data_IF_055278299679
#
_entry.id   IF_055278299679
#
_cell.length_a   1.000
_cell.length_b   1.000
_cell.length_c   1.000
_cell.angle_alpha   90.00
_cell.angle_beta   90.00
_cell.angle_gamma   90.00
#
_symmetry.space_group_name_H-M   'P 1'
#
loop_
_entity.id
_entity.type
_entity.pdbx_description
1 polymer ?
#
# COMPACT_ATOMS: atom_id res chain seq x y z
N UNK A 1 22.02 46.92 33.85
CA UNK A 1 20.92 45.91 34.32
C UNK A 1 20.56 45.66 32.49
N UNK A 2 21.28 44.18 32.22
CA UNK A 2 21.25 43.69 31.19
C UNK A 2 19.68 43.13 31.18
N UNK A 3 19.02 43.71 29.88
CA UNK A 3 17.25 42.41 29.90
C UNK A 3 18.10 41.43 29.18
N UNK A 4 17.84 40.40 29.80
CA UNK A 4 17.74 39.07 29.60
C UNK A 4 16.57 38.37 28.38
N UNK A 5 16.62 38.59 27.56
CA UNK A 5 14.99 38.19 26.37
C UNK A 5 15.58 36.88 26.52
N UNK A 6 14.61 36.36 26.78
CA UNK A 6 14.03 35.14 27.03
C UNK A 6 14.19 34.53 25.16
N UNK A 7 14.67 33.88 25.14
CA UNK A 7 14.87 33.60 23.73
C UNK A 7 13.91 32.18 23.43
N UNK A 8 12.61 32.58 22.77
CA UNK A 8 11.95 31.65 22.82
C UNK A 8 12.26 30.17 22.33
N UNK A 9 12.15 29.30 22.88
CA UNK A 9 12.31 27.78 22.58
C UNK A 9 12.72 27.88 20.61
N UNK A 10 13.63 27.15 19.93
CA UNK A 10 13.07 27.04 18.61
C UNK A 10 12.02 26.43 18.23
N UNK A 11 11.20 26.81 17.41
CA UNK A 11 10.09 25.86 16.41
C UNK A 11 10.32 24.52 16.69
N UNK A 12 9.60 23.99 17.34
CA UNK A 12 9.69 22.31 16.94
C UNK A 12 9.80 21.98 15.62
N UNK A 13 10.83 21.27 15.33
CA UNK A 13 10.66 20.55 14.01
C UNK A 13 10.10 20.06 13.35
N UNK A 14 9.15 20.03 12.47
CA UNK A 14 8.22 19.65 11.86
C UNK A 14 7.99 17.74 11.62
N UNK A 15 7.30 17.17 12.33
CA UNK A 15 7.33 15.75 12.40
C UNK A 15 6.82 15.05 11.16
N UNK A 16 7.56 14.67 10.09
CA UNK A 16 7.12 14.66 8.80
C UNK A 16 6.76 13.13 8.63
N UNK A 17 5.25 12.75 8.70
CA UNK A 17 4.76 11.54 8.95
C UNK A 17 4.14 10.88 7.27
N UNK A 18 5.03 11.43 6.38
CA UNK A 18 4.61 11.24 5.36
C UNK A 18 5.61 10.18 4.31
N UNK A 19 5.21 9.19 3.51
CA UNK A 19 5.88 8.71 3.02
C UNK A 19 5.49 8.66 1.44
N UNK A 20 5.99 7.90 -0.02
CA UNK A 20 5.22 7.73 -1.16
C UNK A 20 6.23 6.90 -2.12
N UNK A 21 4.96 6.31 -2.48
CA UNK A 21 5.42 5.61 -3.66
C UNK A 21 4.91 5.99 -5.02
N UNK A 22 6.14 6.97 -5.99
CA UNK A 22 6.04 7.45 -6.80
C UNK A 22 6.67 6.92 -8.43
N UNK A 23 6.83 5.25 -8.32
CA UNK A 23 7.64 4.43 -8.86
C UNK A 23 7.17 3.52 -9.08
N UNK A 24 7.92 2.10 -9.70
CA UNK A 24 7.68 1.23 -10.03
C UNK A 24 7.34 0.55 -8.35
N UNK A 25 6.69 -0.37 -8.44
CA UNK A 25 6.75 -1.36 -7.07
C UNK A 25 8.55 -2.67 -7.49
N UNK A 26 9.34 -2.12 -6.67
CA UNK A 26 10.44 -2.98 -6.97
C UNK A 26 11.58 -2.97 -5.68
N UNK A 27 12.51 -3.95 -5.55
CA UNK A 27 13.23 -3.72 -4.35
C UNK A 27 13.50 -2.48 -3.78
N UNK A 28 14.72 -1.82 -4.56
CA UNK A 28 15.37 -0.78 -3.53
C UNK A 28 14.29 0.62 -3.45
N UNK A 29 12.86 0.15 -3.89
CA UNK A 29 11.56 1.56 -3.27
C UNK A 29 11.68 0.63 -2.07
N UNK A 30 10.93 -0.21 -2.23
CA UNK A 30 10.29 -1.18 -1.38
C UNK A 30 11.29 -1.25 0.07
N UNK A 31 12.50 -1.10 -0.22
CA UNK A 31 13.30 -1.76 0.82
C UNK A 31 13.45 0.00 1.69
N UNK A 32 13.28 0.91 1.02
CA UNK A 32 12.82 2.63 1.46
C UNK A 32 11.92 2.42 2.59
N UNK A 33 10.67 1.93 1.10
CA UNK A 33 9.67 2.49 2.14
C UNK A 33 9.19 1.91 3.28
N UNK A 34 9.67 0.43 3.13
CA UNK A 34 9.83 -0.46 4.73
C UNK A 34 10.97 0.54 5.68
N UNK A 35 12.03 0.76 5.22
CA UNK A 35 13.34 1.45 6.53
C UNK A 35 11.94 2.67 6.84
N UNK A 36 11.86 3.27 6.03
CA UNK A 36 11.08 4.87 6.79
C UNK A 36 9.64 3.88 7.79
N UNK A 37 8.79 3.51 7.28
CA UNK A 37 7.91 3.02 7.52
C UNK A 37 8.19 1.96 9.11
N UNK A 38 8.76 1.36 9.03
CA UNK A 38 9.55 0.93 10.61
C UNK A 38 10.14 1.85 11.26
N UNK A 39 10.71 2.92 11.06
CA UNK A 39 11.48 3.73 12.01
C UNK A 39 10.59 4.90 12.32
N UNK A 40 9.60 5.13 11.31
CA UNK A 40 7.96 5.51 11.94
C UNK A 40 7.25 4.92 13.09
N UNK A 41 7.21 3.98 12.83
CA UNK A 41 6.58 2.88 13.90
C UNK A 41 7.12 2.77 14.85
N UNK A 42 8.26 2.73 14.91
CA UNK A 42 9.12 2.81 16.23
C UNK A 42 9.46 4.07 17.45
N UNK A 43 9.09 5.26 16.24
CA UNK A 43 9.11 6.29 16.88
C UNK A 43 7.77 6.44 17.61
N UNK A 44 6.60 5.46 17.24
CA UNK A 44 5.21 5.78 17.89
C UNK A 44 5.35 4.92 19.45
N UNK A 45 6.22 3.74 19.66
CA UNK A 45 6.63 2.45 20.40
C UNK A 45 7.61 3.64 21.64
N UNK A 46 8.38 4.21 21.10
CA UNK A 46 8.89 5.13 22.36
C UNK A 46 8.00 6.26 22.77
N UNK A 47 6.79 6.44 22.47
CA UNK A 47 6.42 7.32 23.12
C UNK A 47 5.66 6.91 24.65
N UNK A 48 5.99 7.89 25.42
CA UNK A 48 5.78 7.80 26.91
C UNK A 48 4.05 7.26 26.95
N UNK A 49 3.85 6.62 27.77
CA UNK A 49 2.55 6.30 28.31
C UNK A 49 1.35 6.79 28.01
N UNK A 50 0.05 6.93 27.82
CA UNK A 50 -1.00 8.17 27.55
C UNK A 50 -0.57 9.15 26.41
N UNK A 51 0.61 9.25 25.61
CA UNK A 51 0.55 9.80 24.68
C UNK A 51 0.15 9.37 23.21
N UNK A 52 -0.75 9.88 22.34
CA UNK A 52 -1.45 9.81 21.16
C UNK A 52 -0.19 9.62 20.43
N UNK A 53 -0.43 8.38 19.26
CA UNK A 53 -0.04 7.99 18.30
C UNK A 53 -0.55 8.75 16.95
N UNK A 54 0.39 9.05 16.30
CA UNK A 54 1.04 9.45 15.12
C UNK A 54 0.69 8.54 13.69
N UNK A 55 -0.43 8.62 12.77
CA UNK A 55 -0.50 8.22 11.90
C UNK A 55 0.72 7.93 10.81
N UNK A 56 0.91 7.39 10.12
CA UNK A 56 1.65 7.90 8.46
C UNK A 56 0.93 7.70 7.63
N UNK A 57 0.96 9.13 6.76
CA UNK A 57 0.32 9.24 5.45
C UNK A 57 1.37 8.54 4.27
N UNK A 58 0.67 7.47 3.44
CA UNK A 58 1.23 6.74 2.62
C UNK A 58 0.62 7.11 1.41
N UNK A 59 1.34 8.34 0.27
CA UNK A 59 0.63 8.85 -0.97
C UNK A 59 1.20 7.46 -2.21
N UNK A 60 0.37 6.99 -2.90
CA UNK A 60 0.68 5.96 -3.82
C UNK A 60 -0.12 6.44 -5.32
N UNK A 61 1.39 6.47 -6.09
CA UNK A 61 1.05 6.65 -7.40
C UNK A 61 1.73 5.68 -8.22
N UNK A 62 1.43 4.80 -8.59
CA UNK A 62 2.31 3.65 -9.11
C UNK A 62 1.62 2.84 -10.53
N UNK A 63 2.40 2.64 -11.93
CA UNK A 63 1.51 1.52 -12.57
C UNK A 63 1.98 -0.09 -11.58
N UNK A 64 2.37 -0.34 -10.72
CA UNK A 64 2.35 -1.28 -10.07
C UNK A 64 3.80 -1.95 -10.53
N UNK A 65 4.26 -3.61 -10.37
CA UNK A 65 5.70 -3.82 -10.45
C UNK A 65 5.58 -5.08 -10.00
N UNK A 66 6.68 -5.92 -9.15
CA UNK A 66 6.99 -6.96 -8.59
C UNK A 66 6.11 -7.35 -7.92
N UNK A 67 5.38 -8.47 -7.33
CA UNK A 67 4.23 -8.92 -6.85
C UNK A 67 5.19 -9.69 -5.41
N UNK A 68 6.23 -9.94 -5.14
CA UNK A 68 6.90 -10.36 -4.25
C UNK A 68 7.48 -8.74 -3.34
N UNK A 69 7.42 -7.94 -4.07
CA UNK A 69 8.16 -6.77 -3.24
C UNK A 69 6.82 -5.91 -2.94
N UNK A 70 5.56 -6.07 -3.38
CA UNK A 70 4.41 -6.00 -3.10
C UNK A 70 4.10 -6.58 -1.98
N UNK A 71 4.21 -7.87 -1.76
CA UNK A 71 4.09 -8.87 -0.58
C UNK A 71 4.84 -8.27 0.36
N UNK A 72 6.16 -7.97 0.41
CA UNK A 72 6.89 -7.36 1.02
C UNK A 72 6.90 -6.12 1.65
N UNK A 73 6.14 -4.96 1.23
CA UNK A 73 5.14 -4.29 1.96
C UNK A 73 4.32 -4.14 2.24
N UNK A 74 3.41 -5.38 2.24
CA UNK A 74 2.22 -5.58 2.07
C UNK A 74 1.88 -6.28 3.84
N UNK A 75 3.29 -7.22 4.06
CA UNK A 75 3.04 -7.80 5.33
C UNK A 75 4.28 -6.64 6.45
N UNK A 76 4.82 -5.76 5.98
CA UNK A 76 5.23 -5.10 6.74
C UNK A 76 4.36 -3.90 7.46
N UNK A 77 3.26 -3.42 6.36
CA UNK A 77 1.98 -2.69 6.35
C UNK A 77 1.60 -2.77 7.65
N UNK A 78 0.63 -4.73 7.37
CA UNK A 78 0.14 -5.26 8.15
C UNK A 78 0.42 -5.18 9.67
N UNK A 79 2.35 -5.90 9.87
CA UNK A 79 2.46 -5.71 11.38
C UNK A 79 2.82 -4.46 11.86
N UNK A 80 2.86 -3.42 11.18
CA UNK A 80 3.47 -1.84 11.94
C UNK A 80 1.53 -1.46 12.00
N UNK A 81 0.81 -1.63 11.34
CA UNK A 81 -0.68 -1.30 11.95
C UNK A 81 -1.30 -1.66 13.22
N UNK A 82 -0.13 -2.99 13.85
CA UNK A 82 -1.05 -3.15 15.44
C UNK A 82 -0.92 -1.75 16.16
N UNK A 83 0.11 -1.07 16.07
CA UNK A 83 0.87 0.35 16.69
C UNK A 83 0.73 1.72 15.61
N UNK A 84 0.49 1.63 14.47
CA UNK A 84 0.19 2.48 13.69
C UNK A 84 -0.64 2.57 12.64
N UNK A 85 -1.45 3.65 12.97
CA UNK A 85 -2.40 3.93 11.69
C UNK A 85 -1.31 3.95 10.55
N UNK A 86 -2.29 3.26 9.41
CA UNK A 86 -1.55 3.82 8.09
C UNK A 86 -2.50 4.36 7.05
N UNK A 87 -2.70 5.48 6.67
CA UNK A 87 -3.44 6.21 5.97
C UNK A 87 -3.33 6.56 4.26
N UNK A 88 -3.65 5.15 3.58
CA UNK A 88 -3.16 5.50 2.07
C UNK A 88 -3.92 6.47 1.25
N UNK A 89 -3.33 6.95 0.47
CA UNK A 89 -3.63 8.24 -0.49
C UNK A 89 -3.12 8.16 -1.72
N UNK A 90 -4.21 7.38 -3.16
CA UNK A 90 -3.79 7.04 -4.04
C UNK A 90 -4.24 8.39 -4.84
N UNK A 91 -3.36 8.65 -5.66
CA UNK A 91 -3.26 10.12 -6.47
C UNK A 91 -2.71 9.59 -7.41
N UNK A 92 -3.35 9.81 -8.63
CA UNK A 92 -3.34 9.94 -10.41
C UNK A 92 -3.68 8.25 -11.00
N UNK A 93 -2.67 7.80 -10.55
CA UNK A 93 -3.15 6.33 -10.97
C UNK A 93 -2.60 5.33 -9.88
N UNK A 94 -3.32 4.07 -9.50
CA UNK A 94 -2.53 3.05 -8.56
C UNK A 94 -3.50 2.06 -9.42
N UNK A 95 -2.56 0.79 -9.89
CA UNK A 95 -2.29 0.06 -10.53
C UNK A 95 -1.50 -1.39 -10.52
N UNK A 96 -1.89 -2.39 -10.69
CA UNK A 96 -1.56 -3.43 -10.23
C UNK A 96 -1.13 -3.97 -9.02
N UNK A 97 0.12 -4.33 -8.40
CA UNK A 97 0.44 -4.56 -7.26
C UNK A 97 0.59 -3.19 -6.33
N UNK A 98 0.18 -1.72 -6.61
CA UNK A 98 -0.40 -0.25 -6.39
C UNK A 98 -1.68 -0.94 -5.40
N UNK A 99 -2.26 -1.62 -6.45
CA UNK A 99 -3.74 -1.88 -5.78
C UNK A 99 -4.20 -2.26 -4.53
N UNK A 100 -3.06 -3.17 -4.34
CA UNK A 100 -3.36 -4.14 -3.04
C UNK A 100 -2.55 -3.11 -1.29
N UNK A 101 -1.61 -2.53 -2.36
CA UNK A 101 -1.18 -1.07 -0.93
C UNK A 101 -2.22 -0.16 -0.51
N UNK A 102 -3.03 0.25 -2.02
CA UNK A 102 -3.39 1.71 -1.29
C UNK A 102 -4.99 0.73 -0.32
N UNK A 103 -5.27 -0.48 -0.76
CA UNK A 103 -6.46 -1.33 0.15
C UNK A 103 -5.90 -2.00 1.36
N UNK A 104 -4.69 -1.66 1.39
CA UNK A 104 -4.37 -2.73 2.63
C UNK A 104 -3.90 -1.80 3.77
N UNK A 105 -4.30 -0.35 3.55
CA UNK A 105 -4.29 1.01 4.89
C UNK A 105 -5.03 0.58 5.69
N UNK A 106 -5.06 1.53 7.16
CA UNK A 106 -6.11 0.89 7.70
C UNK A 106 -7.52 1.68 7.53
N UNK A 107 -8.06 0.62 7.97
CA UNK A 107 -9.95 0.81 7.35
C UNK A 107 -10.36 2.19 8.29
N UNK A 108 -11.07 2.98 7.11
CA UNK A 108 -11.38 3.85 7.03
C UNK A 108 -10.78 5.15 7.37
N UNK A 109 -9.49 4.70 6.64
CA UNK A 109 -8.36 6.07 6.47
C UNK A 109 -8.38 6.12 5.38
N UNK A 110 -8.04 5.22 4.31
CA UNK A 110 -8.00 5.12 2.93
C UNK A 110 -8.49 5.75 1.64
N UNK A 111 -7.61 7.05 1.23
CA UNK A 111 -8.46 7.85 0.20
C UNK A 111 -7.97 7.98 -1.07
N UNK A 112 -8.48 8.27 -1.93
CA UNK A 112 -8.53 8.21 -3.49
C UNK A 112 -8.81 9.76 -3.97
N UNK A 113 -7.77 10.10 -5.04
CA UNK A 113 -7.69 11.47 -5.92
C UNK A 113 -8.89 11.45 -7.01
N UNK A 114 -10.04 12.58 -6.96
CA UNK A 114 -11.32 12.32 -7.60
C UNK A 114 -10.32 11.80 -9.01
N UNK A 115 -9.52 12.26 -9.32
CA UNK A 115 -9.03 11.83 -11.20
C UNK A 115 -8.37 10.76 -10.69
N UNK A 116 -7.87 9.80 -10.12
CA UNK A 116 -7.24 8.55 -9.88
C UNK A 116 -7.59 7.96 -10.65
N UNK A 117 -6.82 6.52 -10.90
CA UNK A 117 -7.31 5.58 -11.77
C UNK A 117 -6.93 4.42 -11.13
N UNK A 118 -7.69 3.40 -11.25
CA UNK A 118 -7.02 2.14 -10.29
C UNK A 118 -7.27 1.31 -11.88
N UNK A 119 -6.49 0.25 -11.58
CA UNK A 119 -6.35 -0.89 -12.64
C UNK A 119 -5.62 -2.06 -11.71
N UNK A 120 -6.63 -3.13 -12.31
CA UNK A 120 -6.30 -4.46 -11.41
C UNK A 120 -6.44 -5.41 -12.70
N UNK A 121 -5.56 -6.51 -12.42
CA UNK A 121 -4.92 -7.42 -13.32
C UNK A 121 -4.51 -8.42 -12.89
N UNK A 122 -4.74 -9.94 -13.46
CA UNK A 122 -3.98 -11.54 -13.36
C UNK A 122 -2.44 -10.79 -12.78
N UNK A 123 -1.65 -11.36 -11.86
CA UNK A 123 -0.50 -11.67 -12.16
C UNK A 123 0.38 -12.01 -13.33
N UNK A 124 1.03 -11.29 -13.92
CA UNK A 124 2.00 -11.38 -15.10
C UNK A 124 2.73 -12.21 -15.13
N UNK A 125 3.25 -13.18 -16.09
CA UNK A 125 4.82 -13.58 -15.52
C UNK A 125 5.23 -14.36 -16.45
N UNK A 126 6.88 -14.15 -16.98
CA UNK A 126 6.99 -14.75 -18.39
C UNK A 126 8.22 -15.71 -17.92
N UNK A 127 8.49 -16.93 -18.09
CA UNK A 127 9.81 -17.92 -18.15
C UNK A 127 10.05 -18.54 -19.35
N UNK A 128 11.76 -18.98 -19.04
CA UNK A 128 12.43 -19.73 -20.25
C UNK A 128 12.78 -20.87 -18.95
N UNK A 129 12.91 -22.22 -20.04
CA UNK A 129 13.87 -23.08 -19.34
C UNK A 129 13.35 -24.82 -19.48
N UNK A 130 13.75 -25.70 -18.96
CA UNK A 130 13.30 -27.15 -19.42
C UNK A 130 11.47 -27.13 -18.70
N UNK A 131 10.82 -28.23 -19.42
CA UNK A 131 9.87 -28.48 -19.20
C UNK A 131 9.24 -28.68 -17.57
N UNK A 132 10.46 -29.04 -16.56
CA UNK A 132 9.96 -29.67 -15.12
C UNK A 132 10.15 -27.85 -14.75
N UNK A 133 11.19 -27.49 -15.25
CA UNK A 133 11.38 -26.00 -14.09
C UNK A 133 9.95 -24.78 -14.42
N UNK A 134 9.50 -24.86 -16.24
CA UNK A 134 8.26 -23.96 -16.14
C UNK A 134 7.06 -24.86 -15.57
N UNK A 135 6.76 -26.17 -15.46
CA UNK A 135 5.73 -26.78 -14.67
C UNK A 135 5.88 -26.26 -13.07
N UNK A 136 6.97 -25.89 -12.11
CA UNK A 136 7.19 -25.62 -11.11
C UNK A 136 7.13 -23.88 -11.30
N UNK A 137 7.59 -23.20 -11.91
CA UNK A 137 7.30 -21.85 -12.07
C UNK A 137 5.60 -21.46 -11.97
N UNK A 138 5.09 -22.54 -13.17
CA UNK A 138 3.80 -22.22 -13.06
C UNK A 138 2.61 -22.38 -11.93
N UNK A 139 3.01 -23.28 -11.11
CA UNK A 139 2.45 -23.72 -9.66
C UNK A 139 2.92 -22.42 -8.89
N UNK A 140 4.33 -22.07 -9.05
CA UNK A 140 4.40 -20.76 -7.97
C UNK A 140 3.57 -19.41 -8.47
N UNK A 141 3.53 -18.70 -9.80
CA UNK A 141 2.65 -18.30 -10.03
C UNK A 141 1.01 -18.48 -9.78
N UNK A 142 0.99 -19.41 -9.68
CA UNK A 142 -0.55 -19.45 -9.61
C UNK A 142 -0.96 -19.36 -7.79
N UNK A 143 0.49 -20.02 -6.71
CA UNK A 143 0.12 -19.74 -5.68
C UNK A 143 0.25 -17.83 -5.40
N UNK A 144 0.82 -17.39 -6.10
CA UNK A 144 1.04 -15.82 -6.28
C UNK A 144 -0.08 -15.34 -6.56
N UNK A 145 -1.18 -15.70 -7.40
CA UNK A 145 -2.23 -15.62 -7.99
C UNK A 145 -3.05 -15.52 -6.71
N UNK A 146 -3.27 -16.30 -6.07
CA UNK A 146 -4.36 -17.21 -5.01
C UNK A 146 -4.21 -16.00 -3.79
N UNK A 147 -3.02 -15.86 -3.07
CA UNK A 147 -2.35 -15.09 -2.31
C UNK A 147 -2.91 -13.81 -2.53
N UNK A 148 -2.19 -13.51 -4.05
CA UNK A 148 -3.08 -11.84 -3.91
C UNK A 148 -5.07 -11.77 -4.10
N UNK A 149 -5.59 -13.28 -4.55
CA UNK A 149 -7.04 -12.55 -4.25
C UNK A 149 -7.29 -12.52 -2.93
N UNK A 150 -6.43 -13.29 -2.35
CA UNK A 150 -6.99 -13.36 -0.83
C UNK A 150 -6.33 -12.39 0.12
N UNK A 151 -5.76 -11.50 -0.24
CA UNK A 151 -5.57 -10.68 0.52
C UNK A 151 -5.81 -9.51 0.00
N UNK A 152 -6.67 -9.42 -1.54
CA UNK A 152 -7.50 -8.37 -1.77
C UNK A 152 -8.73 -8.42 -1.00
N UNK A 153 -9.28 -9.59 -0.94
CA UNK A 153 -11.01 -10.13 -0.42
C UNK A 153 -10.68 -9.52 0.80
N UNK A 154 -10.05 -9.85 1.72
CA UNK A 154 -9.68 -9.28 3.01
C UNK A 154 -9.42 -7.76 3.51
N UNK A 155 -8.67 -7.29 2.44
CA UNK A 155 -8.98 -5.89 2.67
C UNK A 155 -10.00 -5.13 1.70
N UNK A 156 -10.97 -6.01 0.93
CA UNK A 156 -11.81 -4.74 -0.15
C UNK A 156 -13.07 -5.60 0.59
N UNK A 157 -14.39 -5.17 -0.57
CA UNK A 157 -15.31 -5.47 -0.55
C UNK A 157 -15.69 -6.34 -1.33
N UNK A 158 -14.33 -6.98 -1.80
CA UNK A 158 -14.94 -8.14 -3.33
C UNK A 158 -15.04 -9.52 -2.49
N UNK A 159 -16.33 -10.17 -3.24
CA UNK A 159 -16.20 -11.70 -2.74
C UNK A 159 -15.15 -12.25 -3.71
N UNK A 160 -14.16 -13.37 -3.21
CA UNK A 160 -13.55 -13.96 -3.69
C UNK A 160 -14.30 -14.83 -5.58
N UNK A 161 -15.37 -15.28 -5.24
CA UNK A 161 -16.45 -15.77 -6.16
C UNK A 161 -16.44 -14.05 -7.77
N UNK A 162 -16.41 -12.59 -6.66
CA UNK A 162 -16.47 -12.21 -7.64
C UNK A 162 -15.37 -11.45 -8.42
N UNK A 163 -13.97 -11.55 -7.80
CA UNK A 163 -13.08 -10.80 -7.87
C UNK A 163 -12.80 -11.75 -9.13
N UNK A 164 -12.39 -13.16 -8.71
CA UNK A 164 -12.17 -14.14 -9.82
C UNK A 164 -12.59 -14.01 -11.36
N UNK A 165 -14.12 -14.05 -10.96
CA UNK A 165 -14.84 -14.17 -12.54
C UNK A 165 -14.29 -12.54 -13.45
N UNK A 166 -13.76 -11.16 -12.23
CA UNK A 166 -13.78 -10.13 -13.50
C UNK A 166 -12.45 -10.53 -13.68
N UNK A 167 -11.43 -10.96 -13.08
CA UNK A 167 -9.77 -11.76 -13.30
C UNK A 167 -10.26 -12.10 -14.32
N UNK A 168 -10.88 -13.49 -15.02
CA UNK A 168 -11.20 -14.18 -15.59
C UNK A 168 -11.83 -13.73 -16.89
N UNK A 169 -12.49 -12.91 -16.92
CA UNK A 169 -13.19 -11.85 -18.18
C UNK A 169 -12.62 -11.11 -18.77
N UNK A 170 -11.35 -10.38 -17.59
CA UNK A 170 -10.44 -8.87 -18.54
C UNK A 170 -9.47 -8.73 -18.36
N UNK A 171 -8.68 -8.77 -19.41
CA UNK A 171 -7.18 -8.81 -19.02
C UNK A 171 -6.85 -7.56 -18.03
N UNK A 172 -7.45 -6.42 -18.35
CA UNK A 172 -7.57 -5.13 -17.18
C UNK A 172 -8.57 -4.46 -17.07
N UNK A 173 -8.74 -4.32 -15.51
CA UNK A 173 -10.09 -4.22 -14.91
C UNK A 173 -10.04 -2.74 -14.75
N UNK A 174 -10.13 -1.36 -14.97
CA UNK A 174 -9.96 -0.17 -14.84
C UNK A 174 -11.34 0.18 -13.91
N UNK A 175 -11.09 1.07 -13.37
CA UNK A 175 -12.37 1.56 -12.06
C UNK A 175 -11.90 2.94 -12.10
N UNK A 176 -12.96 3.92 -11.75
CA UNK A 176 -12.82 5.22 -11.58
C UNK A 176 -12.66 5.49 -9.55
N UNK A 177 -12.71 6.53 -9.50
CA UNK A 177 -12.46 6.88 -8.03
C UNK A 177 -13.66 6.26 -7.37
N UNK A 178 -15.24 5.94 -7.72
CA UNK A 178 -16.05 6.61 -6.81
C UNK A 178 -16.53 4.80 -7.60
N UNK A 179 -15.72 3.97 -8.47
CA UNK A 179 -15.69 2.79 -8.29
C UNK A 179 -14.86 1.80 -7.22
N UNK A 180 -13.79 2.58 -7.05
CA UNK A 180 -12.61 2.09 -5.98
C UNK A 180 -13.03 2.24 -4.82
N UNK A 181 -13.90 3.45 -4.43
CA UNK A 181 -14.87 3.01 -2.87
C UNK A 181 -15.58 2.40 -3.15
N UNK A 182 -16.68 2.27 -3.99
CA UNK A 182 -17.47 1.00 -3.91
C UNK A 182 -17.31 -0.59 -4.10
N UNK A 183 -15.87 -0.93 -4.19
CA UNK A 183 -15.30 -1.61 -3.96
C UNK A 183 -14.03 -1.51 -2.95
N UNK A 184 -14.56 -0.64 -1.84
CA UNK A 184 -13.60 -0.60 -0.60
C UNK A 184 -12.05 -0.95 -0.93
N UNK A 185 -11.69 -0.83 -2.22
CA UNK A 185 -10.34 -0.07 -2.48
C UNK A 185 -9.86 1.27 -1.57
N UNK A 186 -10.33 2.26 -1.34
CA UNK A 186 -10.83 3.11 -0.64
C UNK A 186 -11.85 3.26 0.10
N UNK A 187 -11.84 4.36 0.80
CA UNK A 187 -12.84 4.09 2.22
C UNK A 187 -13.49 5.94 1.50
N UNK A 188 -12.70 6.93 1.39
CA UNK A 188 -13.36 8.18 0.47
C UNK A 188 -12.51 9.00 -0.85
N UNK A 189 -13.33 9.86 -1.24
CA UNK A 189 -12.67 10.26 -2.33
C UNK A 189 -12.13 11.87 -1.94
N UNK A 190 -11.09 12.23 -1.87
CA UNK A 190 -10.98 13.58 -1.63
C UNK A 190 -11.04 14.67 -2.38
#
# INVERSE_FOLDING_TARGET
QLLGGALGEPPAEPDLRVIGLYSSVEDEKIAELTQALLYLNEMNRLLPEGKEKKPVEFYINTYGGSADDMFAMYDVMQSVMEETEIHTIGVGKVMSAGTLLLAAGTKGKRKIGKSCRVMIHNVAAGNFGTLPNLANELEAIQQLQDDYITAMVENTKFTRKKLEKLLNEKVNIYLSAEEAVRYGLADEIM
#
